data_IF_272714182881
#
_entry.id   IF_272714182881
#
_cell.length_a   1.000
_cell.length_b   1.000
_cell.length_c   1.000
_cell.angle_alpha   90.00
_cell.angle_beta   90.00
_cell.angle_gamma   90.00
#
_symmetry.space_group_name_H-M   'P 1'
#
loop_
_entity.id
_entity.type
_entity.pdbx_description
1 polymer ?
#
# COMPACT_ATOMS: atom_id res chain seq x y z
N UNK A 1 20.96 11.22 -6.23
CA UNK A 1 20.70 10.29 -7.51
C UNK A 1 19.95 8.83 -7.11
N UNK A 2 20.81 8.73 -6.02
CA UNK A 2 20.18 7.41 -5.54
C UNK A 2 19.05 7.38 -4.68
N UNK A 3 18.62 8.50 -4.01
CA UNK A 3 17.14 9.06 -3.31
C UNK A 3 16.23 8.65 -4.43
N UNK A 4 16.23 9.37 -5.92
CA UNK A 4 14.89 9.43 -6.32
C UNK A 4 14.79 8.12 -7.33
N UNK A 5 15.79 7.59 -7.40
CA UNK A 5 15.69 6.13 -8.13
C UNK A 5 15.06 5.15 -7.29
N UNK A 6 15.81 5.20 -5.55
CA UNK A 6 14.93 4.31 -4.86
C UNK A 6 13.34 4.55 -4.78
N UNK A 7 12.86 5.72 -4.76
CA UNK A 7 10.85 6.43 -4.48
C UNK A 7 10.41 6.34 -6.05
N UNK A 8 11.61 6.02 -7.08
CA UNK A 8 11.01 5.91 -8.72
C UNK A 8 10.59 3.81 -8.18
N UNK A 9 11.51 2.74 -7.59
CA UNK A 9 11.27 1.57 -7.95
C UNK A 9 10.25 1.35 -6.22
N UNK A 10 10.04 2.35 -5.26
CA UNK A 10 9.14 1.92 -4.24
C UNK A 10 7.81 2.09 -5.27
N UNK A 11 8.00 3.31 -6.52
CA UNK A 11 7.07 3.71 -6.60
C UNK A 11 6.20 2.80 -7.84
N UNK A 12 7.02 1.94 -8.38
CA UNK A 12 6.35 1.20 -8.80
C UNK A 12 6.21 -0.14 -8.30
N UNK A 13 6.73 -0.27 -7.45
CA UNK A 13 6.12 -1.67 -6.10
C UNK A 13 4.72 -1.29 -5.75
N UNK A 14 4.34 -0.04 -5.08
CA UNK A 14 3.20 0.22 -4.77
C UNK A 14 2.09 0.24 -6.25
N UNK A 15 2.80 0.69 -7.28
CA UNK A 15 1.78 0.63 -8.58
C UNK A 15 1.48 -0.67 -8.64
N UNK A 16 2.16 -1.72 -8.84
CA UNK A 16 1.87 -3.27 -8.74
C UNK A 16 0.53 -3.27 -7.40
N UNK A 17 1.43 -2.98 -6.48
CA UNK A 17 0.41 -3.01 -4.98
C UNK A 17 -1.04 -2.90 -5.01
N UNK A 18 -1.39 -1.48 -5.69
CA UNK A 18 -2.27 -0.80 -6.06
C UNK A 18 -3.95 -1.63 -6.96
N UNK A 19 -2.98 -2.09 -7.67
CA UNK A 19 -3.68 -2.87 -9.02
C UNK A 19 -3.92 -4.19 -8.29
N UNK A 20 -3.29 -4.48 -7.44
CA UNK A 20 -3.56 -5.55 -6.52
C UNK A 20 -4.55 -5.57 -5.69
N UNK A 21 -4.75 -4.31 -4.76
CA UNK A 21 -5.79 -4.14 -4.05
C UNK A 21 -7.32 -3.53 -5.03
N UNK A 22 -6.85 -3.14 -5.71
CA UNK A 22 -7.95 -2.71 -6.87
C UNK A 22 -9.16 -3.31 -6.74
N UNK A 23 -8.04 -5.00 -7.57
CA UNK A 23 -8.87 -6.09 -7.47
C UNK A 23 -9.14 -6.83 -6.66
N UNK A 24 -9.01 -6.53 -5.27
CA UNK A 24 -9.68 -7.08 -4.35
C UNK A 24 -10.89 -6.22 -3.61
N UNK A 25 -10.55 -5.26 -3.97
CA UNK A 25 -11.60 -4.34 -3.43
C UNK A 25 -12.37 -4.49 -4.49
N UNK A 26 -12.42 -4.92 -5.67
CA UNK A 26 -13.73 -5.02 -6.23
C UNK A 26 -14.52 -6.46 -6.19
N UNK A 27 -13.19 -7.07 -6.15
CA UNK A 27 -13.92 -8.54 -5.82
C UNK A 27 -15.29 -8.66 -4.12
N UNK A 28 -14.27 -8.16 -3.24
CA UNK A 28 -15.18 -7.92 -2.01
C UNK A 28 -16.59 -6.79 -2.20
N UNK A 29 -15.98 -5.78 -2.92
CA UNK A 29 -17.36 -4.86 -3.29
C UNK A 29 -18.78 -5.59 -4.14
N UNK A 30 -18.17 -5.97 -5.41
CA UNK A 30 -18.84 -6.12 -6.38
C UNK A 30 -19.40 -7.63 -6.49
N UNK A 31 -18.18 -8.62 -5.84
CA UNK A 31 -18.74 -9.93 -5.77
C UNK A 31 -19.20 -10.32 -4.42
N UNK A 32 -18.83 -9.87 -3.42
CA UNK A 32 -19.63 -9.61 -2.18
C UNK A 32 -18.64 -10.96 -1.35
N UNK A 33 -17.76 -11.86 -1.84
CA UNK A 33 -17.02 -12.46 -1.97
C UNK A 33 -15.38 -11.79 -0.82
N UNK A 34 -14.78 -12.50 -0.32
CA UNK A 34 -13.14 -12.96 -0.43
C UNK A 34 -12.47 -12.82 -1.25
N UNK A 35 -11.25 -12.03 -1.55
CA UNK A 35 -10.31 -12.14 -2.12
C UNK A 35 -10.08 -13.33 -2.01
N UNK A 36 -8.79 -13.87 -3.33
CA UNK A 36 -7.79 -15.53 -3.09
C UNK A 36 -6.76 -14.85 -2.31
N UNK A 37 -6.60 -16.16 -0.89
CA UNK A 37 -5.59 -15.74 -0.29
C UNK A 37 -4.04 -15.38 -1.40
N UNK A 38 -3.94 -16.11 -2.22
CA UNK A 38 -2.35 -15.88 -2.42
C UNK A 38 -2.59 -14.18 -3.52
N UNK A 39 -3.29 -13.89 -3.80
CA UNK A 39 -3.39 -12.16 -3.84
C UNK A 39 -3.24 -11.08 -2.75
N UNK A 40 -4.23 -11.53 -1.88
CA UNK A 40 -4.08 -11.31 -0.95
C UNK A 40 -2.54 -11.04 -0.07
N UNK A 41 -1.66 -12.05 0.07
CA UNK A 41 -0.42 -12.61 0.33
C UNK A 41 0.33 -11.90 -0.66
N UNK A 42 0.24 -11.52 -2.38
CA UNK A 42 1.20 -10.94 -2.57
C UNK A 42 0.97 -9.41 -2.90
N UNK A 43 -0.31 -9.13 -2.78
CA UNK A 43 -0.34 -7.86 -2.11
C UNK A 43 0.51 -7.07 -1.07
N UNK A 44 0.33 -7.79 -0.02
CA UNK A 44 0.90 -7.65 1.26
C UNK A 44 2.61 -7.32 0.99
N UNK A 45 2.97 -8.53 0.68
CA UNK A 45 4.37 -8.85 0.04
C UNK A 45 4.99 -7.92 -0.64
N UNK A 46 4.48 -7.24 -1.69
CA UNK A 46 4.81 -6.61 -2.53
C UNK A 46 4.87 -4.52 -1.96
N UNK A 47 3.42 -4.64 -1.09
CA UNK A 47 3.56 -3.22 0.03
C UNK A 47 4.52 -3.30 1.08
N UNK A 48 5.13 -4.47 1.37
CA UNK A 48 6.16 -4.55 2.45
C UNK A 48 7.27 -4.06 2.13
N UNK A 49 7.47 -4.64 0.55
CA UNK A 49 8.54 -4.23 -0.15
C UNK A 49 9.12 -2.61 -0.26
N UNK A 50 7.33 -2.36 -0.86
CA UNK A 50 7.56 -0.75 -0.84
C UNK A 50 7.66 -0.16 -0.05
N UNK A 51 7.42 -0.41 1.24
CA UNK A 51 7.30 0.94 2.57
C UNK A 51 9.08 0.56 2.92
N UNK A 52 9.63 -0.86 2.73
CA UNK A 52 11.07 -1.08 3.45
C UNK A 52 12.03 -0.15 2.56
N UNK A 53 11.81 0.00 0.62
CA UNK A 53 12.38 0.74 -0.15
C UNK A 53 12.15 2.30 0.23
N UNK A 54 10.95 2.79 0.56
CA UNK A 54 10.49 4.28 1.06
C UNK A 54 11.05 4.92 2.39
N UNK A 55 11.11 3.83 3.14
CA UNK A 55 11.54 4.21 4.47
C UNK A 55 13.46 4.11 4.68
N UNK A 56 13.60 3.41 3.37
CA UNK A 56 15.19 3.69 3.58
C UNK A 56 15.95 4.59 2.83
N UNK A 57 14.83 5.24 1.92
CA UNK A 57 14.97 6.25 1.20
C UNK A 57 14.95 7.85 2.04
N UNK A 58 14.00 7.36 3.13
CA UNK A 58 13.79 8.75 4.01
C UNK A 58 14.87 8.43 5.00
N UNK A 59 15.33 7.11 6.19
CA UNK A 59 15.65 7.76 6.89
C UNK A 59 17.11 7.20 7.06
N UNK A 60 17.85 6.82 5.23
CA UNK A 60 19.54 6.78 5.03
C UNK A 60 19.59 7.47 4.11
N UNK A 61 18.75 8.31 3.00
CA UNK A 61 18.95 8.81 2.37
C UNK A 61 18.66 9.97 1.99
N UNK A 62 18.04 10.59 3.44
CA UNK A 62 16.94 11.91 3.54
C UNK A 62 16.46 12.61 2.43
N UNK A 63 15.66 10.98 1.80
CA UNK A 63 14.94 12.07 1.06
C UNK A 63 13.39 13.10 1.55
N UNK A 64 12.99 13.59 0.36
CA UNK A 64 11.86 14.89 1.34
C UNK A 64 11.19 14.29 1.94
N UNK A 65 10.44 15.63 2.71
CA UNK A 65 9.02 15.60 3.57
C UNK A 65 8.39 14.96 3.08
N UNK A 66 8.06 15.30 1.88
CA UNK A 66 6.46 14.64 1.04
C UNK A 66 6.68 13.35 1.13
N UNK A 67 8.21 12.58 1.09
CA UNK A 67 8.55 10.81 1.07
C UNK A 67 7.99 10.12 2.30
N UNK A 68 8.41 11.83 3.61
CA UNK A 68 8.14 10.99 4.85
C UNK A 68 6.56 11.20 5.05
N UNK A 69 6.08 12.24 4.70
CA UNK A 69 4.65 11.96 4.91
C UNK A 69 3.96 11.03 4.27
N UNK A 70 4.03 10.35 2.66
CA UNK A 70 3.98 9.46 2.16
C UNK A 70 4.12 8.17 3.04
N UNK A 71 5.31 8.12 3.55
CA UNK A 71 5.47 6.77 4.68
C UNK A 71 4.67 6.64 5.47
N UNK A 72 4.08 7.94 6.50
CA UNK A 72 3.38 8.01 7.13
C UNK A 72 2.23 7.08 7.12
N UNK A 73 1.54 7.86 5.90
CA UNK A 73 0.60 7.25 5.18
C UNK A 73 0.40 5.72 5.08
N UNK A 74 0.99 5.02 4.23
CA UNK A 74 1.68 3.75 4.11
C UNK A 74 1.53 3.16 5.21
N UNK A 75 1.89 3.21 5.90
CA UNK A 75 2.08 2.43 7.92
C UNK A 75 0.66 2.84 8.58
N UNK A 76 0.05 4.19 8.70
CA UNK A 76 -1.30 3.87 8.56
C UNK A 76 -1.93 3.50 7.81
N UNK A 77 -2.38 3.38 6.45
CA UNK A 77 -3.00 2.27 5.26
C UNK A 77 -2.77 0.37 5.92
N UNK A 78 -1.30 0.22 6.26
CA UNK A 78 -1.36 -0.91 6.11
C UNK A 78 -1.51 -1.49 7.46
N UNK A 79 -1.88 -0.83 8.78
CA UNK A 79 -2.67 -1.30 9.81
C UNK A 79 -3.89 -1.89 9.52
N UNK A 80 -4.53 -0.83 8.68
CA UNK A 80 -5.55 -1.04 7.46
C UNK A 80 -6.10 -2.84 7.18
N UNK A 81 -5.05 -2.84 6.16
CA UNK A 81 -4.58 -3.88 5.89
C UNK A 81 -4.30 -5.64 6.55
N UNK A 82 -3.37 -5.16 7.60
CA UNK A 82 -2.96 -6.00 8.52
C UNK A 82 -4.29 -6.55 9.46
N UNK A 83 -4.87 -5.70 9.67
CA UNK A 83 -6.66 -6.11 10.85
C UNK A 83 -7.10 -7.35 9.40
N UNK A 84 -7.26 -5.89 8.69
CA UNK A 84 -8.24 -7.03 7.48
C UNK A 84 -7.53 -8.55 7.53
N UNK A 85 -6.66 -8.80 6.83
CA UNK A 85 -6.07 -10.11 6.76
C UNK A 85 -6.44 -10.88 8.13
N UNK A 86 -5.67 -10.09 8.97
CA UNK A 86 -5.09 -11.24 10.21
C UNK A 86 -6.67 -11.57 11.21
N UNK A 87 -7.29 -10.77 11.14
CA UNK A 87 -8.56 -10.85 11.82
C UNK A 87 -9.73 -11.38 10.78
N UNK A 88 -10.03 -11.34 9.94
CA UNK A 88 -11.23 -11.55 9.02
C UNK A 88 -10.42 -12.40 7.92
N UNK A 89 -9.83 -12.08 6.98
CA UNK A 89 -9.66 -12.77 5.81
C UNK A 89 -8.84 -14.44 6.18
N UNK A 90 -7.91 -14.45 7.42
CA UNK A 90 -7.11 -15.94 7.72
C UNK A 90 -8.60 -16.94 8.50
N UNK A 91 -9.44 -15.91 9.11
CA UNK A 91 -10.35 -16.50 9.87
C UNK A 91 -11.66 -17.00 9.10
N UNK A 92 -11.54 -16.46 7.88
CA UNK A 92 -12.52 -16.84 6.87
C UNK A 92 -14.03 -16.23 6.96
N UNK A 93 -13.81 -14.76 7.76
CA UNK A 93 -14.66 -13.91 7.90
C UNK A 93 -15.22 -12.68 6.76
N UNK A 94 -16.04 -12.60 6.58
CA UNK A 94 -16.45 -11.06 5.66
C UNK A 94 -15.21 -9.83 5.63
N UNK A 95 -15.00 -9.44 4.44
CA UNK A 95 -14.07 -8.44 4.97
C UNK A 95 -14.81 -7.26 5.29
N UNK A 96 -14.66 -6.56 6.18
CA UNK A 96 -15.68 -5.02 6.82
C UNK A 96 -15.36 -4.06 5.63
N UNK A 97 -16.72 -3.67 4.78
CA UNK A 97 -16.50 -2.83 3.68
C UNK A 97 -15.67 -1.46 4.11
N UNK A 98 -16.32 -0.70 5.45
CA UNK A 98 -15.53 0.01 5.99
C UNK A 98 -14.06 -0.04 6.39
N UNK A 99 -13.45 -0.57 6.39
CA UNK A 99 -12.25 -0.83 6.57
C UNK A 99 -11.35 -1.24 5.76
N UNK A 100 -12.19 -1.98 4.47
CA UNK A 100 -11.47 -1.79 2.85
C UNK A 100 -11.63 -0.45 2.54
N UNK A 101 -12.63 0.05 2.41
CA UNK A 101 -12.89 1.92 1.84
C UNK A 101 -11.45 2.85 2.59
N UNK A 102 -11.29 2.79 3.94
CA UNK A 102 -10.33 3.57 4.88
C UNK A 102 -9.16 3.08 4.12
N UNK A 103 -9.01 2.02 4.08
CA UNK A 103 -7.32 1.47 4.14
C UNK A 103 -7.29 1.67 2.44
N UNK A 104 -7.83 1.90 1.18
CA UNK A 104 -7.82 1.96 0.38
C UNK A 104 -7.67 3.66 -0.17
N UNK A 105 -8.18 4.80 0.27
CA UNK A 105 -8.35 5.83 0.31
C UNK A 105 -6.97 6.21 1.05
N UNK A 106 -6.63 5.79 2.16
CA UNK A 106 -5.84 6.25 2.77
C UNK A 106 -4.12 5.67 2.01
N UNK A 107 -3.81 4.56 0.85
CA UNK A 107 -3.35 4.19 0.33
C UNK A 107 -2.85 4.96 -1.10
N UNK A 108 -4.11 5.32 -1.42
CA UNK A 108 -4.16 6.08 -2.88
C UNK A 108 -3.60 7.70 -2.52
N UNK A 109 -4.08 8.64 -1.68
CA UNK A 109 -3.41 9.47 -1.04
C UNK A 109 -1.75 9.26 -1.05
N UNK A 110 -1.46 8.31 0.26
CA UNK A 110 -0.22 8.03 0.15
C UNK A 110 0.63 7.65 -0.86
N UNK A 111 -0.18 6.91 -2.48
CA UNK A 111 0.61 6.81 -3.60
C UNK A 111 1.02 7.81 -4.14
N UNK A 112 -0.08 8.92 -4.25
CA UNK A 112 0.41 10.32 -4.67
C UNK A 112 1.28 11.08 -4.25
N UNK A 113 1.45 10.93 -3.10
CA UNK A 113 2.36 11.84 -2.75
C UNK A 113 3.87 11.49 -2.65
N UNK A 114 3.92 9.99 -2.87
CA UNK A 114 5.41 8.64 -3.32
C UNK A 114 5.56 9.82 -4.35
N UNK A 115 4.39 9.25 -5.53
CA UNK A 115 4.80 9.71 -6.80
C UNK A 115 5.31 11.20 -7.00
N UNK A 116 4.33 12.31 -6.67
CA UNK A 116 4.68 13.50 -6.54
C UNK A 116 6.59 13.84 -6.22
N UNK A 117 6.85 13.13 -4.94
CA UNK A 117 8.09 12.60 -4.32
C UNK A 117 9.34 11.93 -5.59
N UNK A 118 8.63 10.98 -6.05
CA UNK A 118 9.65 10.21 -6.92
C UNK A 118 10.20 10.87 -8.07
N UNK A 119 9.02 11.67 -8.57
CA UNK A 119 9.17 12.62 -10.31
C UNK A 119 8.60 13.87 -10.11
N UNK A 120 9.80 14.58 -9.34
CA UNK A 120 10.02 15.93 -9.35
C UNK A 120 9.99 16.86 -10.91
N UNK A 121 9.32 17.58 -11.03
CA UNK A 121 9.12 17.68 -12.91
C UNK A 121 10.25 18.86 -12.78
#
# INVERSE_FOLDING_TARGET
MEATKMLQVATYLFGLTALGGILMGWIRLARGTNPPSWLAMAHGFLAAAGVTMLAYAVFALEASGTALLSLLLFLAGSLGGIVLNLFYHLHGKPLPKAIVAAHAVISIVAFVLLYMAAFPG
#
